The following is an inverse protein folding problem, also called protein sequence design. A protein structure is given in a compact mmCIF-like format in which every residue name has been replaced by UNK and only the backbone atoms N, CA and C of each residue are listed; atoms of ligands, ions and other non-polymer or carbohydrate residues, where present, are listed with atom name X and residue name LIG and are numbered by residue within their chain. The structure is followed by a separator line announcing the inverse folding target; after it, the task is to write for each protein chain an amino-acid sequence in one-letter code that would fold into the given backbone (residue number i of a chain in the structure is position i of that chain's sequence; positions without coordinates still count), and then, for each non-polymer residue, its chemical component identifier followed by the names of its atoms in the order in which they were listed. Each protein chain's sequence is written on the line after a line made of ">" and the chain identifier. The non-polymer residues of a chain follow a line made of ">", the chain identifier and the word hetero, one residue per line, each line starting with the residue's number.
data_IF_901870533131
#
_entry.id   IF_901870533131
#
_cell.length_a   1.000
_cell.length_b   1.000
_cell.length_c   1.000
_cell.angle_alpha   90.00
_cell.angle_beta   90.00
_cell.angle_gamma   90.00
#
_symmetry.space_group_name_H-M   'P 1'
#
loop_
_entity.id
_entity.type
_entity.pdbx_description
1 polymer ?
#
# COMPACT_ATOMS: atom_id res chain seq x y z
N UNK A 1 15.90 -1.69 -7.69
CA UNK A 1 15.54 -2.78 -6.74
C UNK A 1 15.18 -2.69 -5.64
N UNK A 2 14.31 -2.90 -4.79
CA UNK A 2 13.89 -3.07 -3.70
C UNK A 2 14.77 -3.57 -2.92
N UNK A 3 15.01 -2.77 -1.77
CA UNK A 3 15.68 -3.28 -0.11
C UNK A 3 15.06 -4.21 0.33
N UNK A 4 15.41 -5.25 0.57
CA UNK A 4 14.82 -6.19 1.19
C UNK A 4 15.68 -6.56 2.61
N UNK A 5 14.26 -6.27 3.23
CA UNK A 5 14.64 -6.05 5.21
C UNK A 5 14.12 -7.37 5.72
N UNK A 6 14.96 -8.46 6.28
CA UNK A 6 14.36 -9.37 7.01
C UNK A 6 13.81 -9.05 8.71
N UNK A 7 12.73 -9.29 8.80
CA UNK A 7 12.43 -8.76 10.35
C UNK A 7 11.89 -10.47 10.72
N UNK A 8 11.95 -10.34 12.41
CA UNK A 8 11.13 -11.19 13.13
C UNK A 8 10.37 -10.60 13.99
N UNK A 9 9.03 -11.13 14.54
CA UNK A 9 8.68 -10.44 15.35
C UNK A 9 8.06 -11.34 16.43
N UNK A 10 8.48 -11.39 17.37
CA UNK A 10 7.73 -12.30 18.27
C UNK A 10 6.54 -11.26 19.80
N UNK A 11 5.49 -11.98 19.99
CA UNK A 11 4.38 -11.31 20.72
C UNK A 11 4.22 -12.69 22.15
N UNK A 12 4.20 -12.32 22.99
CA UNK A 12 3.88 -12.61 24.01
C UNK A 12 2.76 -12.20 24.79
N UNK A 13 1.73 -12.93 25.73
CA UNK A 13 1.03 -12.58 26.22
C UNK A 13 -0.22 -13.37 26.74
N UNK A 14 -1.42 -12.91 27.31
CA UNK A 14 -2.25 -14.10 27.13
C UNK A 14 -3.09 -14.39 26.53
N UNK A 15 -3.27 -15.83 25.85
CA UNK A 15 -3.29 -16.72 24.92
C UNK A 15 -4.64 -16.24 24.53
N UNK A 16 -5.72 -15.94 25.24
CA UNK A 16 -6.87 -15.06 24.77
C UNK A 16 -6.25 -13.43 24.31
N UNK A 17 -5.85 -13.34 23.77
CA UNK A 17 -5.63 -12.05 23.28
C UNK A 17 -4.28 -11.95 22.34
N UNK A 18 -4.16 -13.03 22.52
CA UNK A 18 -2.80 -13.29 21.30
C UNK A 18 -3.93 -13.93 19.80
N UNK A 19 -5.04 -14.88 20.46
CA UNK A 19 -5.88 -15.19 19.26
C UNK A 19 -6.96 -14.29 18.97
N UNK A 20 -7.18 -13.24 19.51
CA UNK A 20 -7.60 -12.37 19.07
C UNK A 20 -6.84 -11.20 17.95
N UNK A 21 -5.61 -11.13 18.24
CA UNK A 21 -4.84 -10.53 17.87
C UNK A 21 -4.43 -11.59 16.25
N UNK A 22 -3.88 -12.66 16.50
CA UNK A 22 -4.01 -13.46 15.04
C UNK A 22 -5.35 -13.18 14.28
N UNK A 23 -6.51 -12.94 14.64
CA UNK A 23 -7.50 -12.85 14.04
C UNK A 23 -7.24 -11.83 13.27
N UNK A 24 -7.41 -10.83 14.22
CA UNK A 24 -7.27 -9.31 13.41
C UNK A 24 -6.28 -9.36 12.33
N UNK A 25 -5.39 -9.71 12.55
CA UNK A 25 -4.13 -9.60 11.59
C UNK A 25 -4.25 -10.64 9.90
N UNK A 26 -5.20 -11.54 10.87
CA UNK A 26 -5.51 -12.51 9.26
C UNK A 26 -7.55 -12.09 8.85
N UNK A 27 -7.63 -10.60 9.09
CA UNK A 27 -8.73 -10.55 8.45
C UNK A 27 -8.61 -9.71 7.03
N UNK A 28 -9.58 -10.79 5.94
CA UNK A 28 -9.54 -10.03 4.35
C UNK A 28 -9.99 -8.92 4.32
N UNK A 29 -9.02 -8.25 3.46
CA UNK A 29 -9.10 -6.65 2.91
C UNK A 29 -9.16 -6.69 1.57
N UNK A 30 -9.67 -5.50 0.91
CA UNK A 30 -9.36 -4.97 -0.43
C UNK A 30 -8.55 -4.04 -0.20
N UNK A 31 -7.49 -3.66 -1.37
CA UNK A 31 -7.01 -2.49 -1.76
C UNK A 31 -7.15 -2.04 -2.52
N UNK A 32 -7.36 -0.72 -3.37
CA UNK A 32 -7.52 -0.17 -4.50
C UNK A 32 -6.38 0.82 -4.97
N UNK A 33 -5.86 -0.07 -6.08
CA UNK A 33 -4.45 0.64 -6.41
C UNK A 33 -5.17 1.32 -7.99
N UNK A 34 -4.49 2.71 -7.48
CA UNK A 34 -5.08 3.67 -9.03
C UNK A 34 -3.94 2.81 -10.16
N UNK A 35 -4.33 2.61 -11.26
CA UNK A 35 -3.16 2.30 -12.17
C UNK A 35 -4.13 3.76 -13.35
N UNK A 36 -2.24 3.88 -14.14
CA UNK A 36 -2.91 4.91 -15.36
C UNK A 36 -2.77 4.03 -16.68
N UNK A 37 -3.90 4.38 -17.48
CA UNK A 37 -3.89 3.97 -18.44
C UNK A 37 -3.86 5.22 -19.34
N UNK A 38 -3.36 4.81 -21.05
CA UNK A 38 -3.33 6.08 -22.09
C UNK A 38 -4.43 5.63 -23.15
N UNK A 39 -5.24 6.59 -22.93
CA UNK A 39 -6.57 6.20 -23.78
C UNK A 39 -6.80 7.78 -24.69
N UNK A 40 -6.81 7.92 -25.89
CA UNK A 40 -6.64 8.93 -26.28
C UNK A 40 -5.90 9.65 -26.19
N UNK A 41 -4.65 9.68 -25.91
CA UNK A 41 -3.14 10.54 -25.51
C UNK A 41 -3.77 11.36 -24.11
N UNK A 42 -4.97 10.56 -22.99
CA UNK A 42 -4.79 10.97 -22.17
C UNK A 42 -4.87 9.82 -21.06
N UNK A 43 -4.03 10.60 -20.16
CA UNK A 43 -3.95 9.48 -18.56
C UNK A 43 -5.08 9.10 -18.04
N UNK A 44 -5.60 8.40 -18.02
CA UNK A 44 -7.08 7.77 -17.27
C UNK A 44 -6.64 7.23 -16.47
N UNK A 45 -7.08 7.46 -15.38
CA UNK A 45 -7.33 6.29 -13.99
C UNK A 45 -8.05 5.64 -13.60
N UNK A 46 -7.62 4.40 -13.59
CA UNK A 46 -8.71 3.49 -13.20
C UNK A 46 -8.15 2.44 -12.03
N UNK A 47 -9.06 2.20 -11.20
CA UNK A 47 -9.27 1.63 -9.43
C UNK A 47 -9.01 0.39 -10.04
N UNK A 48 -8.03 -0.10 -9.59
CA UNK A 48 -7.66 -2.08 -9.51
C UNK A 48 -7.80 -2.43 -8.34
N UNK A 49 -8.50 -3.50 -8.06
CA UNK A 49 -9.05 -3.76 -6.88
C UNK A 49 -8.15 -5.12 -6.69
N UNK A 50 -7.18 -4.97 -5.61
CA UNK A 50 -6.36 -5.87 -5.21
C UNK A 50 -7.05 -6.70 -4.33
N UNK A 51 -7.26 -8.34 -3.82
CA UNK A 51 -8.12 -8.99 -2.71
C UNK A 51 -6.73 -9.70 -1.94
N UNK A 52 -6.63 -9.53 -0.57
CA UNK A 52 -5.95 -9.89 -0.16
C UNK A 52 -6.91 -11.20 1.10
N UNK A 53 -7.38 -12.26 0.17
CA UNK A 53 -8.44 -12.97 0.90
C UNK A 53 -7.67 -13.78 2.53
N UNK A 54 -6.47 -14.30 2.28
CA UNK A 54 -5.76 -14.92 3.67
C UNK A 54 -4.38 -14.32 4.61
N UNK A 55 -4.78 -13.02 4.55
CA UNK A 55 -3.40 -12.49 5.09
C UNK A 55 -2.43 -13.25 5.90
N UNK A 56 -1.18 -13.37 6.06
CA UNK A 56 -0.45 -13.86 7.61
C UNK A 56 -0.47 -12.78 8.44
N UNK A 57 -0.12 -11.75 8.27
CA UNK A 57 0.41 -10.50 8.78
C UNK A 57 -0.06 -9.32 7.78
N UNK A 58 -0.49 -8.45 8.16
CA UNK A 58 -0.63 -6.96 7.31
C UNK A 58 -0.86 -5.57 8.26
N UNK A 59 0.10 -5.08 7.60
CA UNK A 59 0.06 -3.74 8.62
C UNK A 59 -1.74 -2.93 8.31
N UNK A 60 -2.38 -2.96 7.12
CA UNK A 60 -3.54 -2.49 7.39
C UNK A 60 -4.47 -3.23 8.14
N UNK A 61 -4.31 -4.52 8.51
CA UNK A 61 -4.91 -4.74 9.60
C UNK A 61 -4.89 -4.12 10.85
N UNK A 62 -3.77 -3.67 11.39
CA UNK A 62 -3.61 -2.88 12.54
C UNK A 62 -4.30 -1.37 12.65
N UNK A 63 -3.27 -0.59 11.60
CA UNK A 63 -3.57 0.71 11.52
C UNK A 63 -4.09 0.82 9.84
N UNK A 64 -5.51 1.82 9.76
CA UNK A 64 -5.51 1.90 8.22
C UNK A 64 -5.88 3.41 8.05
N UNK A 65 -6.13 3.94 6.71
CA UNK A 65 -6.41 5.58 6.90
C UNK A 65 -7.93 5.61 6.98
N UNK A 66 -8.37 6.70 7.71
CA UNK A 66 -9.38 6.64 8.13
C UNK A 66 -10.13 7.50 7.11
N UNK A 67 -9.13 8.44 6.08
CA UNK A 67 -10.01 9.04 4.78
C UNK A 67 -9.27 7.97 3.44
N UNK A 68 -10.04 7.47 3.42
CA UNK A 68 -9.66 6.07 2.03
C UNK A 68 -9.89 7.25 0.30
N UNK A 69 -10.51 8.12 1.13
CA UNK A 69 -10.29 9.12 -0.37
C UNK A 69 -9.04 9.67 -0.77
N UNK A 70 -8.60 10.71 0.62
CA UNK A 70 -7.39 11.30 0.43
C UNK A 70 -6.07 10.06 0.25
N UNK A 71 -6.34 9.02 0.62
CA UNK A 71 -5.41 7.91 0.64
C UNK A 71 -5.26 7.47 -0.89
N UNK A 72 -6.07 7.10 -1.62
CA UNK A 72 -6.22 6.90 -3.04
C UNK A 72 -5.86 7.80 -4.04
N UNK A 73 -6.23 8.76 -3.89
CA UNK A 73 -6.65 9.95 -4.57
C UNK A 73 -4.83 10.74 -5.03
N UNK A 74 -4.58 10.14 -5.84
CA UNK A 74 -2.98 10.72 -6.19
C UNK A 74 -3.35 11.99 -6.82
N UNK A 75 -2.21 13.14 -6.28
CA UNK A 75 -2.45 14.64 -6.69
C UNK A 75 -2.12 14.01 -8.35
N UNK A 76 -1.33 13.47 -8.98
CA UNK A 76 -1.49 13.13 -10.54
C UNK A 76 -3.11 13.23 -11.22
N UNK A 77 -4.02 12.66 -10.51
CA UNK A 77 -5.20 13.12 -10.91
C UNK A 77 -6.08 14.10 -10.88
N UNK A 78 -5.69 14.74 -9.79
CA UNK A 78 -5.63 16.67 -9.48
C UNK A 78 -4.92 17.15 -10.52
N UNK A 79 -3.62 16.77 -10.56
CA UNK A 79 -2.85 17.64 -11.67
C UNK A 79 -2.92 17.63 -13.29
N UNK A 80 -3.77 16.11 -13.25
CA UNK A 80 -3.62 16.44 -15.12
C UNK A 80 -4.36 17.57 -15.82
N UNK A 81 -5.05 18.55 -14.68
CA UNK A 81 -5.54 20.11 -15.48
C UNK A 81 -4.04 20.24 -16.01
N UNK A 82 -2.94 20.65 -15.10
CA UNK A 82 -1.80 21.11 -15.15
C UNK A 82 -0.78 20.75 -16.27
N UNK A 83 -0.92 19.28 -16.36
CA UNK A 83 0.01 18.98 -17.27
C UNK A 83 -0.81 19.95 -18.57
N UNK A 84 0.67 20.75 -18.97
CA UNK A 84 0.39 20.81 -20.71
C UNK A 84 0.27 19.52 -21.63
N UNK A 85 -0.22 20.13 -22.95
CA UNK A 85 0.21 19.28 -24.33
C UNK A 85 0.72 20.26 -25.24
N UNK A 86 1.53 19.74 -26.10
CA UNK A 86 2.29 20.62 -27.22
C UNK A 86 1.40 20.54 -28.11
N UNK A 87 1.45 21.22 -29.38
CA UNK A 87 0.85 21.39 -30.00
C UNK A 87 0.26 20.27 -31.31
N UNK A 88 1.21 18.79 -31.40
CA UNK A 88 0.89 17.52 -31.37
C UNK A 88 -0.30 17.08 -30.58
N UNK A 89 -0.33 17.51 -29.34
CA UNK A 89 -1.34 16.95 -28.70
C UNK A 89 -0.21 15.66 -27.66
N UNK A 90 0.82 15.45 -27.54
CA UNK A 90 1.50 15.17 -26.91
C UNK A 90 1.34 15.68 -25.06
N UNK A 91 1.86 15.02 -24.03
CA UNK A 91 2.21 15.16 -22.91
C UNK A 91 3.54 15.87 -23.16
N UNK A 92 3.37 17.23 -22.43
CA UNK A 92 4.79 18.33 -22.10
C UNK A 92 5.48 17.06 -20.31
N UNK A 93 6.49 16.63 -20.90
CA UNK A 93 7.08 16.19 -20.15
C UNK A 93 7.74 16.88 -18.65
N UNK A 94 8.34 17.72 -19.20
CA UNK A 94 8.60 18.78 -17.79
C UNK A 94 7.39 19.30 -16.89
N UNK A 95 6.26 19.59 -17.93
CA UNK A 95 4.55 19.76 -16.36
C UNK A 95 4.62 18.23 -16.09
N UNK A 96 4.62 17.36 -16.82
CA UNK A 96 4.12 16.58 -15.82
C UNK A 96 4.92 15.61 -15.11
N UNK A 97 6.29 16.03 -15.06
CA UNK A 97 7.44 15.67 -14.12
C UNK A 97 7.36 16.77 -12.78
N UNK A 98 6.83 18.18 -13.22
CA UNK A 98 6.58 19.03 -12.12
C UNK A 98 5.63 18.47 -11.27
N UNK A 99 4.41 18.27 -11.75
CA UNK A 99 2.94 17.58 -11.52
C UNK A 99 3.17 16.57 -9.98
N UNK A 100 4.24 15.64 -10.73
CA UNK A 100 4.70 14.37 -10.11
C UNK A 100 5.73 14.90 -8.86
N UNK A 101 6.24 15.96 -9.04
CA UNK A 101 7.32 15.74 -7.54
C UNK A 101 6.34 16.43 -7.01
N UNK A 102 5.29 17.63 -7.64
CA UNK A 102 4.30 18.09 -6.69
C UNK A 102 3.55 17.42 -5.66
N UNK A 103 3.01 16.52 -6.78
CA UNK A 103 2.35 15.45 -6.24
C UNK A 103 2.77 14.49 -4.78
N UNK A 104 3.94 14.49 -5.08
CA UNK A 104 4.80 13.13 -3.89
C UNK A 104 5.23 14.49 -2.50
N UNK A 105 5.23 15.52 -3.15
CA UNK A 105 5.28 16.80 -1.65
C UNK A 105 4.64 16.75 -0.58
N UNK A 106 2.93 16.21 -1.18
CA UNK A 106 1.87 16.71 -0.52
C UNK A 106 1.45 15.20 0.39
N UNK A 107 1.34 15.62 2.06
CA UNK A 107 1.91 14.71 2.77
C UNK A 107 0.70 13.55 3.03
N UNK A 108 -0.73 13.97 2.29
CA UNK A 108 -1.59 12.73 2.58
C UNK A 108 -1.83 11.34 1.24
N UNK A 109 -1.11 11.81 0.23
CA UNK A 109 -1.80 10.09 -0.43
C UNK A 109 -0.66 8.91 0.39
N UNK A 110 -1.14 7.67 -0.19
CA UNK A 110 -0.81 6.69 0.08
C UNK A 110 1.24 5.95 0.17
N UNK A 111 1.34 6.91 -0.19
CA UNK A 111 3.29 6.83 0.08
C UNK A 111 3.80 7.50 1.10
N UNK A 112 3.18 8.77 1.14
CA UNK A 112 3.83 9.51 2.87
C UNK A 112 2.88 8.91 3.74
N UNK A 113 1.68 8.44 3.88
CA UNK A 113 0.87 8.11 4.61
C UNK A 113 1.20 6.88 5.22
N UNK A 114 2.04 5.39 4.76
CA UNK A 114 2.29 4.62 4.96
C UNK A 114 3.39 4.38 5.49
N UNK A 115 4.25 5.67 4.84
CA UNK A 115 5.83 5.61 5.58
C UNK A 115 5.66 6.07 7.08
N UNK A 116 4.79 6.87 7.08
CA UNK A 116 4.80 7.75 8.62
C UNK A 116 3.61 6.91 9.77
N UNK A 117 2.83 6.01 9.19
CA UNK A 117 2.25 5.27 9.42
C UNK A 117 2.53 3.92 10.31
N UNK A 118 3.31 3.42 9.07
CA UNK A 118 4.02 1.93 9.02
C UNK A 118 5.00 1.72 9.09
N UNK A 119 6.23 2.95 8.81
CA UNK A 119 7.93 3.15 8.23
C UNK A 119 8.01 2.65 7.48
N UNK A 120 7.09 2.26 6.41
CA UNK A 120 7.10 1.43 4.97
C UNK A 120 6.34 1.85 4.07
N UNK A 121 7.56 2.06 2.97
CA UNK A 121 6.22 2.32 1.28
C UNK A 121 5.58 1.08 1.62
N UNK A 122 5.65 -0.10 1.88
CA UNK A 122 4.74 -1.52 1.19
C UNK A 122 4.20 -2.16 2.38
N UNK A 123 2.98 -2.28 2.52
CA UNK A 123 2.34 -3.31 3.07
C UNK A 123 3.39 -4.90 3.52
N UNK A 124 3.70 -5.56 4.19
CA UNK A 124 4.27 -6.93 4.57
C UNK A 124 3.44 -8.01 4.31
N UNK A 125 2.20 -7.95 3.72
CA UNK A 125 1.02 -8.93 3.46
C UNK A 125 1.46 -9.69 2.18
N UNK A 126 1.52 -10.55 1.94
CA UNK A 126 1.25 -11.23 0.58
C UNK A 126 -0.15 -11.24 0.14
N UNK A 127 -0.70 -11.05 -0.84
CA UNK A 127 -1.58 -11.54 -1.79
C UNK A 127 -1.03 -13.64 -2.08
N UNK A 128 -1.95 -14.08 -1.68
CA UNK A 128 -2.04 -15.49 -2.18
C UNK A 128 -1.68 -15.20 -3.47
N UNK A 129 -0.60 -16.01 -4.18
CA UNK A 129 0.18 -16.13 -5.33
C UNK A 129 1.30 -14.88 -5.49
N UNK A 130 1.63 -14.15 -4.88
CA UNK A 130 2.46 -12.97 -4.46
C UNK A 130 4.40 -13.65 -4.62
N UNK A 131 4.59 -14.11 -5.23
CA UNK A 131 6.42 -14.72 -4.91
C UNK A 131 7.05 -14.41 -4.33
N UNK A 132 6.65 -12.79 -4.06
CA UNK A 132 7.62 -11.79 -2.94
C UNK A 132 7.36 -12.00 -1.73
N UNK A 133 6.67 -12.28 -0.97
CA UNK A 133 6.05 -12.81 0.37
C UNK A 133 6.04 -13.51 0.88
N UNK A 134 7.43 -13.73 1.90
CA UNK A 134 7.48 -15.35 2.97
C UNK A 134 6.99 -14.65 4.27
N UNK A 135 6.12 -13.79 4.42
CA UNK A 135 5.89 -13.60 5.74
C UNK A 135 5.20 -15.38 6.11
N UNK A 136 5.40 -15.63 7.65
CA UNK A 136 5.22 -16.56 8.10
C UNK A 136 4.88 -16.48 9.42
N UNK A 137 3.86 -17.35 9.76
CA UNK A 137 3.45 -17.22 11.41
C UNK A 137 4.05 -18.71 11.70
N UNK A 138 4.46 -18.53 13.32
CA UNK A 138 4.67 -19.93 14.13
C UNK A 138 4.55 -19.41 16.19
N UNK A 139 3.78 -20.66 16.18
CA UNK A 139 3.32 -20.44 17.45
C UNK A 139 4.96 -21.68 17.92
N UNK A 140 5.21 -20.31 19.20
CA UNK A 140 6.69 -20.95 19.83
C UNK A 140 6.10 -21.75 20.59
N UNK A 141 7.45 -22.96 21.56
CA UNK A 141 7.07 -23.74 22.50
C UNK A 141 6.22 -22.94 24.03
N UNK A 142 6.51 -22.18 24.01
CA UNK A 142 5.71 -21.03 25.46
C UNK A 142 4.64 -20.36 25.14
N UNK A 143 4.28 -20.42 23.53
CA UNK A 143 2.77 -20.59 23.47
C UNK A 143 2.75 -18.45 23.06
N UNK A 144 3.72 -17.78 22.59
CA UNK A 144 4.09 -17.05 21.96
C UNK A 144 3.71 -17.02 20.35
N UNK A 145 3.25 -15.48 19.87
CA UNK A 145 3.48 -15.83 18.37
C UNK A 145 4.30 -15.46 17.77
N UNK A 146 5.18 -15.90 16.86
CA UNK A 146 6.16 -15.48 15.91
C UNK A 146 6.14 -15.37 14.88
N UNK A 147 6.12 -14.02 13.72
CA UNK A 147 6.20 -14.41 12.74
C UNK A 147 7.50 -13.52 11.81
N UNK A 148 7.35 -13.71 10.56
CA UNK A 148 8.97 -14.12 9.97
C UNK A 148 8.80 -13.54 8.72
#
# INVERSE_FOLDING_TARGET
>A
MPNWVFNSLVVSGEQSELDKMVEQLNQPFVKHFPEHKFENNEIVWVADEQRYDNPVFAFWNIVKPTDLEAYYETDVHKGNKNIKKDDDGKFDGESFMAEFVRSMSEDQDWYHWNCRNWGTKWDVCASNGDEYSDTRMEITDDGSVMYH
#
